data_IF_783483193839
#
_entry.id   IF_783483193839
#
_cell.length_a   1.000
_cell.length_b   1.000
_cell.length_c   1.000
_cell.angle_alpha   90.00
_cell.angle_beta   90.00
_cell.angle_gamma   90.00
#
_symmetry.space_group_name_H-M   'P 1'
#
loop_
_entity.id
_entity.type
_entity.pdbx_description
1 polymer ?
#
# COMPACT_ATOMS: atom_id res chain seq x y z
N UNK A 1 91.20 -5.19 -17.47
CA UNK A 1 90.76 -4.76 -15.55
C UNK A 1 89.27 -4.87 -16.04
N UNK A 2 89.06 -5.92 -14.93
CA UNK A 2 87.54 -5.82 -14.50
C UNK A 2 85.92 -6.55 -15.31
N UNK A 3 85.75 -7.58 -14.81
CA UNK A 3 84.19 -8.52 -14.16
C UNK A 3 83.15 -7.43 -14.80
N UNK A 4 82.09 -7.58 -14.81
CA UNK A 4 81.55 -9.13 -14.99
C UNK A 4 79.75 -8.69 -15.20
N UNK A 5 78.95 -10.15 -15.14
CA UNK A 5 77.54 -10.00 -15.72
C UNK A 5 76.77 -8.88 -16.40
N UNK A 6 76.15 -10.01 -17.55
CA UNK A 6 74.87 -11.22 -17.35
C UNK A 6 73.56 -10.75 -16.69
N UNK A 7 72.64 -10.17 -17.44
CA UNK A 7 71.15 -11.60 -17.70
C UNK A 7 70.32 -10.72 -18.26
N UNK A 8 69.68 -12.17 -19.08
CA UNK A 8 68.67 -11.79 -19.74
C UNK A 8 66.70 -11.15 -19.95
N UNK A 9 66.36 -10.20 -20.45
CA UNK A 9 65.50 -10.11 -20.77
C UNK A 9 64.56 -11.04 -20.76
N UNK A 10 63.45 -11.13 -19.46
CA UNK A 10 62.51 -11.59 -19.17
C UNK A 10 61.12 -10.59 -19.17
N UNK A 11 60.71 -10.62 -20.53
CA UNK A 11 59.12 -9.94 -20.86
C UNK A 11 58.39 -10.95 -19.90
N UNK A 12 57.77 -11.17 -18.77
CA UNK A 12 56.64 -11.50 -18.08
C UNK A 12 55.52 -10.63 -18.67
N UNK A 13 54.74 -11.41 -19.64
CA UNK A 13 53.43 -11.03 -20.12
C UNK A 13 52.36 -11.81 -18.91
N UNK A 14 52.11 -10.96 -18.33
CA UNK A 14 50.89 -11.26 -17.35
C UNK A 14 49.72 -11.30 -17.99
N UNK A 15 49.13 -12.21 -18.48
CA UNK A 15 47.92 -12.15 -19.02
C UNK A 15 47.30 -11.95 -18.06
N UNK A 16 46.05 -11.20 -17.51
CA UNK A 16 45.53 -10.90 -17.02
C UNK A 16 44.31 -11.66 -17.31
N UNK A 17 43.96 -12.38 -17.13
CA UNK A 17 42.48 -13.23 -17.56
C UNK A 17 41.52 -11.94 -16.64
N UNK A 18 40.80 -11.25 -17.24
CA UNK A 18 39.37 -10.71 -17.37
C UNK A 18 38.46 -11.34 -16.73
N UNK A 19 38.66 -12.23 -15.87
CA UNK A 19 37.34 -12.97 -15.67
C UNK A 19 36.08 -11.65 -15.17
N UNK A 20 35.00 -11.35 -16.54
CA UNK A 20 34.44 -10.55 -16.33
C UNK A 20 33.52 -11.09 -14.95
N UNK A 21 33.58 -10.95 -13.74
CA UNK A 21 32.39 -11.11 -12.82
C UNK A 21 31.21 -9.76 -13.47
N UNK A 22 30.36 -10.18 -14.15
CA UNK A 22 29.16 -8.96 -14.24
C UNK A 22 29.12 -9.10 -12.61
N UNK A 23 29.18 -8.47 -12.49
CA UNK A 23 28.38 -7.70 -11.06
C UNK A 23 27.36 -6.70 -11.51
N UNK A 24 26.13 -7.73 -11.47
CA UNK A 24 25.05 -6.82 -11.40
C UNK A 24 24.85 -6.36 -10.08
N UNK A 25 25.37 -4.91 -10.48
CA UNK A 25 24.65 -3.79 -9.17
C UNK A 25 23.66 -3.68 -9.37
N UNK A 26 22.58 -4.13 -7.70
CA UNK A 26 21.51 -4.10 -7.77
C UNK A 26 20.96 -3.01 -7.64
N UNK A 27 20.54 -2.04 -8.33
CA UNK A 27 20.39 -0.69 -8.16
C UNK A 27 19.40 -0.47 -6.31
N UNK A 28 19.80 -0.05 -5.64
CA UNK A 28 18.75 0.06 -3.90
C UNK A 28 17.67 0.24 -4.60
N UNK A 29 16.72 -0.43 -3.82
CA UNK A 29 15.31 0.10 -3.60
C UNK A 29 15.11 0.93 -3.36
N UNK A 30 14.31 1.92 -4.32
CA UNK A 30 13.90 3.16 -4.20
C UNK A 30 12.56 3.04 -3.30
N UNK A 31 12.41 4.50 -2.05
CA UNK A 31 11.30 3.93 -1.08
C UNK A 31 11.18 5.17 -0.52
N UNK A 32 9.67 5.48 -0.87
CA UNK A 32 8.97 6.11 -0.64
C UNK A 32 8.99 7.18 0.61
N UNK A 33 9.47 8.27 1.09
CA UNK A 33 9.43 8.90 2.38
C UNK A 33 7.75 10.10 2.82
N UNK A 34 6.79 9.10 3.54
CA UNK A 34 5.47 10.18 3.24
C UNK A 34 5.65 10.72 4.86
N UNK A 35 5.55 11.94 4.24
CA UNK A 35 5.02 12.76 5.75
C UNK A 35 3.45 12.67 6.32
N UNK A 36 3.35 12.59 7.68
CA UNK A 36 2.41 12.42 8.09
C UNK A 36 1.44 13.28 8.39
N UNK A 37 -0.13 13.42 8.06
CA UNK A 37 -0.41 14.72 8.57
C UNK A 37 -0.66 15.99 8.31
N UNK A 38 -0.21 15.84 7.17
CA UNK A 38 0.25 17.32 6.08
C UNK A 38 -1.64 18.06 5.93
N UNK A 39 -2.18 18.19 6.12
CA UNK A 39 -3.22 18.84 6.15
C UNK A 39 -3.57 20.02 6.00
N UNK A 40 -2.25 21.04 6.10
CA UNK A 40 -2.35 22.21 5.60
C UNK A 40 -1.30 22.43 4.11
N UNK A 41 -1.23 23.06 3.32
CA UNK A 41 0.12 23.94 2.43
C UNK A 41 1.10 24.41 3.31
N UNK A 42 1.24 24.66 4.10
CA UNK A 42 3.04 24.43 4.97
C UNK A 42 2.98 23.29 5.62
N UNK A 43 2.35 22.41 5.88
CA UNK A 43 2.45 21.26 6.67
C UNK A 43 3.53 20.80 5.63
N UNK A 44 2.28 20.87 4.09
CA UNK A 44 3.25 20.36 2.89
C UNK A 44 4.69 20.68 2.15
N UNK A 45 4.46 22.10 2.19
CA UNK A 45 5.76 23.01 2.04
C UNK A 45 7.20 22.51 3.47
N UNK A 46 6.87 22.39 4.50
CA UNK A 46 7.71 22.02 5.62
C UNK A 46 8.16 20.26 5.61
N UNK A 47 7.21 19.40 4.52
CA UNK A 47 7.51 18.04 4.76
C UNK A 47 8.61 17.91 3.25
N UNK A 48 8.26 18.90 2.15
CA UNK A 48 9.13 18.69 1.44
C UNK A 48 10.51 19.27 1.88
N UNK A 49 10.47 20.50 2.25
CA UNK A 49 12.26 21.17 2.70
C UNK A 49 12.75 20.07 3.84
N UNK A 50 11.92 18.80 4.55
CA UNK A 50 12.34 17.84 5.26
C UNK A 50 12.93 16.34 4.67
N UNK A 51 12.67 16.60 3.09
CA UNK A 51 13.19 15.58 1.71
C UNK A 51 11.96 14.64 2.21
N UNK A 52 10.77 14.73 2.12
CA UNK A 52 9.92 14.17 1.86
C UNK A 52 9.63 13.79 0.12
N UNK A 53 9.49 12.85 -0.16
CA UNK A 53 9.05 12.60 -1.54
C UNK A 53 6.91 12.48 -1.43
N UNK A 54 6.67 11.78 -0.39
CA UNK A 54 5.13 11.65 -0.39
C UNK A 54 4.69 12.25 0.72
N UNK A 55 3.00 12.60 0.46
CA UNK A 55 2.38 13.41 1.87
C UNK A 55 1.15 12.13 1.79
N UNK A 56 0.87 12.07 3.45
CA UNK A 56 -0.35 11.83 3.87
C UNK A 56 -1.38 13.02 4.18
N UNK A 57 -2.75 13.14 3.89
CA UNK A 57 -3.62 14.25 4.37
C UNK A 57 -4.96 13.34 4.73
N UNK A 58 -5.39 13.78 5.64
CA UNK A 58 -6.81 13.52 6.54
C UNK A 58 -7.76 14.06 5.80
N UNK A 59 -8.64 12.92 5.04
CA UNK A 59 -9.84 13.78 4.57
C UNK A 59 -11.25 14.00 5.31
N UNK A 60 -11.98 14.89 5.86
CA UNK A 60 -13.07 14.33 6.30
C UNK A 60 -14.43 14.61 4.70
N UNK A 61 -15.73 14.19 5.21
CA UNK A 61 -16.06 14.63 4.56
C UNK A 61 -18.11 14.90 4.75
N UNK A 62 -18.80 15.65 4.19
CA UNK A 62 -20.00 15.73 4.57
C UNK A 62 -20.99 15.11 3.54
N UNK A 63 -21.95 14.21 4.45
CA UNK A 63 -22.14 13.42 3.27
C UNK A 63 -21.07 12.86 2.28
N UNK A 64 -21.66 12.26 1.22
CA UNK A 64 -20.57 11.99 -0.26
C UNK A 64 -19.93 13.54 -0.32
N UNK A 65 -19.35 14.48 -0.01
CA UNK A 65 -18.30 15.07 -0.58
C UNK A 65 -17.33 15.75 0.40
N UNK A 66 -16.40 15.47 -0.33
CA UNK A 66 -15.18 16.48 0.18
C UNK A 66 -15.37 17.35 0.73
N UNK A 67 -15.16 17.77 2.02
CA UNK A 67 -15.39 18.89 3.46
C UNK A 67 -14.21 19.39 3.67
N UNK A 68 -13.17 18.57 3.91
CA UNK A 68 -11.98 19.92 4.73
C UNK A 68 -11.02 18.64 4.77
N UNK A 69 -9.82 18.98 4.79
CA UNK A 69 -8.53 18.43 5.02
C UNK A 69 -8.22 18.50 6.78
N UNK A 70 -8.20 17.75 7.47
CA UNK A 70 -7.97 17.52 8.99
C UNK A 70 -8.25 16.48 9.94
N UNK A 71 -7.65 16.43 10.39
CA UNK A 71 -7.46 14.72 11.54
C UNK A 71 -8.23 15.11 12.72
N UNK A 72 -7.85 15.84 13.41
CA UNK A 72 -8.81 15.91 14.81
C UNK A 72 -8.28 15.57 16.07
N UNK A 73 -8.80 15.26 16.90
CA UNK A 73 -8.24 14.56 18.36
C UNK A 73 -8.82 13.34 18.59
N UNK A 74 -7.58 12.14 19.13
CA UNK A 74 -6.37 12.11 19.33
C UNK A 74 -5.32 11.76 18.10
N UNK A 75 -4.12 12.79 17.89
CA UNK A 75 -3.40 12.65 16.86
C UNK A 75 -1.74 11.94 17.89
N UNK A 76 -0.96 11.66 17.02
CA UNK A 76 0.94 10.84 17.57
C UNK A 76 0.88 11.45 18.72
N UNK A 77 1.67 11.08 19.27
CA UNK A 77 2.16 11.55 20.70
C UNK A 77 3.19 12.16 20.25
N UNK A 78 4.01 11.88 19.06
CA UNK A 78 4.70 13.32 18.89
C UNK A 78 4.27 14.72 18.65
N UNK A 79 3.08 14.28 18.56
CA UNK A 79 2.35 15.81 18.24
C UNK A 79 2.13 16.11 19.64
N UNK A 80 1.47 15.57 20.59
CA UNK A 80 0.78 15.91 21.50
C UNK A 80 1.72 16.30 22.85
N UNK A 81 2.90 15.54 23.20
CA UNK A 81 4.14 15.29 23.93
C UNK A 81 5.15 16.23 23.80
N UNK A 82 5.31 16.76 22.63
CA UNK A 82 6.46 17.32 21.75
C UNK A 82 6.67 18.95 22.02
N UNK A 83 5.15 19.93 22.32
CA UNK A 83 5.82 21.18 22.02
C UNK A 83 6.67 21.73 22.89
N UNK A 84 7.98 20.71 23.77
CA UNK A 84 9.02 21.19 24.54
C UNK A 84 10.26 20.69 23.87
N UNK A 85 10.71 19.65 23.38
CA UNK A 85 11.78 19.21 23.23
C UNK A 85 12.39 18.54 21.58
N UNK A 86 12.12 19.01 20.94
CA UNK A 86 12.66 18.34 19.82
C UNK A 86 12.39 19.21 18.37
N UNK A 87 13.09 19.48 17.83
CA UNK A 87 12.95 20.96 16.65
C UNK A 87 13.09 20.04 15.47
N UNK A 88 12.99 18.70 15.38
CA UNK A 88 12.27 18.01 13.62
C UNK A 88 11.13 17.37 13.90
N UNK A 89 9.84 18.00 14.09
CA UNK A 89 8.35 17.15 13.73
C UNK A 89 7.45 17.75 13.32
N UNK A 90 6.89 16.99 12.33
CA UNK A 90 5.68 17.74 11.21
C UNK A 90 4.63 18.54 12.23
N UNK A 91 4.24 18.06 13.80
CA UNK A 91 3.51 18.99 14.06
C UNK A 91 3.47 20.31 14.62
N UNK A 92 5.03 20.78 14.52
CA UNK A 92 5.11 22.27 15.02
C UNK A 92 4.94 23.08 14.01
N UNK A 93 5.42 22.65 12.37
CA UNK A 93 4.81 22.90 11.23
C UNK A 93 3.74 22.92 10.23
N UNK A 94 2.79 22.19 11.45
CA UNK A 94 0.98 21.90 10.83
C UNK A 94 0.52 23.61 11.39
N UNK A 95 1.02 24.23 12.26
CA UNK A 95 0.68 25.50 12.62
C UNK A 95 0.01 25.52 13.89
N UNK A 96 -1.21 24.82 13.95
CA UNK A 96 -1.94 24.35 15.29
C UNK A 96 -1.50 22.88 15.75
N UNK A 97 -0.53 22.21 15.79
CA UNK A 97 -0.24 21.24 15.87
C UNK A 97 -1.68 20.12 15.17
N UNK A 98 -2.01 19.07 15.91
CA UNK A 98 -3.26 18.25 15.59
C UNK A 98 -4.37 18.82 15.14
N UNK A 99 -4.24 20.15 15.30
CA UNK A 99 -5.68 20.75 14.73
C UNK A 99 -5.40 21.35 13.08
N UNK A 100 -4.48 21.36 12.68
CA UNK A 100 -4.24 22.20 11.60
C UNK A 100 -4.85 21.58 10.84
N UNK A 101 -6.11 22.53 9.63
CA UNK A 101 -7.08 22.07 8.67
C UNK A 101 -6.72 23.10 7.79
N UNK A 102 -7.22 22.89 6.60
CA UNK A 102 -7.40 23.01 5.19
C UNK A 102 -8.95 23.14 4.80
N UNK A 103 -9.55 24.02 3.82
CA UNK A 103 -10.79 23.71 3.15
C UNK A 103 -10.03 23.38 1.71
N UNK A 104 -11.20 21.71 1.35
CA UNK A 104 -11.13 21.38 0.17
C UNK A 104 -10.65 22.12 -1.01
N UNK A 105 -11.07 23.45 -1.16
CA UNK A 105 -11.06 24.25 -2.27
C UNK A 105 -9.42 24.63 -2.04
N UNK A 106 -8.83 25.30 -1.27
CA UNK A 106 -7.82 25.92 -0.88
C UNK A 106 -6.50 24.98 -0.86
N UNK A 107 -6.48 23.69 -0.39
CA UNK A 107 -5.84 22.58 -0.73
C UNK A 107 -5.59 22.10 -2.22
N UNK A 108 -6.87 21.94 -2.28
CA UNK A 108 -6.89 21.35 -3.96
C UNK A 108 -6.16 22.27 -5.05
N UNK A 109 -6.37 23.35 -5.01
CA UNK A 109 -5.56 24.82 -5.44
C UNK A 109 -4.02 24.95 -4.88
N UNK A 110 -3.76 24.37 -3.99
CA UNK A 110 -2.49 24.43 -3.83
C UNK A 110 -1.36 23.24 -4.66
N UNK A 111 -2.40 22.08 -4.15
CA UNK A 111 -2.00 21.29 -5.17
C UNK A 111 -1.62 21.15 -6.70
N UNK A 112 -2.52 21.51 -6.78
CA UNK A 112 -2.33 21.73 -8.46
C UNK A 112 -1.58 23.46 -9.27
N UNK A 113 -0.98 23.70 -7.96
CA UNK A 113 -0.59 25.13 -8.08
C UNK A 113 1.04 24.50 -8.92
N UNK A 114 1.34 25.64 -9.52
CA UNK A 114 2.80 25.80 -9.98
C UNK A 114 4.04 25.23 -9.14
N UNK A 115 3.66 25.77 -7.81
CA UNK A 115 4.79 25.36 -6.54
C UNK A 115 4.50 23.72 -6.49
N UNK A 116 3.60 23.34 -6.15
CA UNK A 116 3.63 21.18 -6.59
C UNK A 116 3.99 20.97 -7.53
N UNK A 117 3.82 21.59 -8.90
CA UNK A 117 3.44 20.94 -10.38
C UNK A 117 5.45 20.91 -10.51
N UNK A 118 6.14 21.65 -10.11
CA UNK A 118 7.87 22.13 -10.13
C UNK A 118 8.43 21.28 -9.02
N UNK A 119 7.67 21.03 -8.14
CA UNK A 119 8.31 20.13 -6.81
C UNK A 119 9.02 18.50 -6.94
N UNK A 120 9.16 18.18 -6.19
CA UNK A 120 9.65 16.63 -6.29
C UNK A 120 8.75 15.94 -5.70
N UNK A 121 7.21 16.51 -5.11
CA UNK A 121 6.19 15.45 -4.85
C UNK A 121 6.25 14.07 -5.65
N UNK A 122 6.10 13.17 -5.02
CA UNK A 122 5.81 11.82 -5.75
C UNK A 122 4.77 10.76 -5.41
N UNK A 123 3.91 11.48 -4.50
CA UNK A 123 3.31 10.82 -4.13
C UNK A 123 1.97 11.74 -2.49
N UNK A 124 0.46 11.57 -3.35
CA UNK A 124 -0.23 12.09 -2.60
C UNK A 124 -1.01 10.66 -1.78
N UNK A 125 -1.13 11.15 -0.66
CA UNK A 125 -1.94 9.61 0.30
C UNK A 125 -2.87 10.47 0.44
N UNK A 126 -4.11 10.05 0.29
CA UNK A 126 -5.59 10.89 1.02
C UNK A 126 -5.51 9.50 1.89
N UNK A 127 -6.29 9.63 3.24
CA UNK A 127 -6.69 9.31 4.15
C UNK A 127 -7.98 9.45 4.37
N UNK A 128 -9.41 8.64 3.77
CA UNK A 128 -10.58 8.54 3.69
C UNK A 128 -11.27 8.78 5.19
N UNK A 129 -11.70 9.55 5.94
CA UNK A 129 -12.08 9.71 7.55
C UNK A 129 -13.56 9.45 7.01
N UNK A 130 -14.22 8.48 6.80
CA UNK A 130 -15.40 8.08 6.48
C UNK A 130 -16.44 7.69 7.67
N UNK A 131 -17.31 8.49 7.59
CA UNK A 131 -18.22 8.56 8.96
C UNK A 131 -19.10 7.16 8.72
N UNK A 132 -19.12 6.51 9.85
CA UNK A 132 -20.28 5.41 9.65
C UNK A 132 -21.97 5.42 9.56
N UNK A 133 -22.06 6.72 9.49
CA UNK A 133 -23.82 7.32 8.99
C UNK A 133 -23.61 7.57 7.49
N UNK A 134 -22.40 7.69 6.74
CA UNK A 134 -23.01 7.96 5.53
C UNK A 134 -22.97 6.71 4.71
N UNK A 135 -24.16 6.69 3.97
CA UNK A 135 -24.76 5.78 3.53
C UNK A 135 -24.26 5.32 2.06
N UNK A 136 -23.46 6.10 1.47
CA UNK A 136 -22.85 5.44 0.06
C UNK A 136 -21.14 5.73 -0.22
N UNK A 137 -20.71 5.40 0.20
CA UNK A 137 -19.16 5.42 0.50
C UNK A 137 -18.54 5.53 -1.27
N UNK A 138 -19.29 4.46 -1.92
CA UNK A 138 -18.96 4.32 -3.28
C UNK A 138 -18.61 5.66 -4.52
N UNK A 139 -19.85 6.59 -3.50
CA UNK A 139 -20.23 7.53 -4.18
C UNK A 139 -19.19 8.50 -3.83
N UNK A 140 -18.38 8.90 -2.40
CA UNK A 140 -17.71 9.80 -1.68
C UNK A 140 -16.26 8.96 -2.51
N UNK A 141 -15.95 8.01 -2.86
CA UNK A 141 -15.00 7.83 -3.51
C UNK A 141 -15.39 7.99 -4.83
N UNK A 142 -15.74 8.21 -6.02
CA UNK A 142 -16.24 9.11 -7.29
C UNK A 142 -15.70 10.54 -6.96
N UNK A 143 -16.58 10.88 -6.00
CA UNK A 143 -15.93 12.68 -5.78
C UNK A 143 -14.56 12.70 -5.84
N UNK A 144 -14.19 12.27 -4.58
CA UNK A 144 -12.85 12.35 -5.07
C UNK A 144 -11.54 11.92 -5.87
N UNK A 145 -12.15 11.22 -6.63
CA UNK A 145 -10.82 10.80 -7.80
C UNK A 145 -11.51 11.99 -8.79
N UNK A 146 -12.82 12.66 -8.82
CA UNK A 146 -13.13 13.29 -9.44
C UNK A 146 -12.90 15.24 -9.44
N UNK A 147 -12.59 15.62 -8.17
CA UNK A 147 -11.98 16.34 -7.37
C UNK A 147 -10.29 16.34 -8.19
N UNK A 148 -9.57 15.46 -7.62
CA UNK A 148 -8.49 15.13 -8.28
C UNK A 148 -8.14 15.36 -9.69
N UNK A 149 -8.55 14.90 -10.66
CA UNK A 149 -8.33 14.96 -11.85
C UNK A 149 -8.92 15.81 -11.98
N UNK A 150 -9.95 16.78 -11.94
CA UNK A 150 -9.70 17.80 -12.32
C UNK A 150 -9.13 19.30 -12.23
N UNK A 151 -8.40 18.89 -11.09
CA UNK A 151 -8.06 20.22 -10.31
C UNK A 151 -6.74 19.88 -9.62
N UNK A 152 -5.66 18.36 -9.69
CA UNK A 152 -4.83 18.78 -9.15
C UNK A 152 -4.22 17.64 -10.49
N UNK A 153 -4.33 16.55 -11.11
CA UNK A 153 -3.46 16.23 -12.26
C UNK A 153 -3.61 16.86 -13.57
N UNK A 154 -5.11 17.50 -13.92
CA UNK A 154 -5.51 18.13 -15.30
C UNK A 154 -4.37 19.45 -15.07
N UNK A 155 -4.22 19.72 -14.13
CA UNK A 155 -2.84 21.31 -13.76
C UNK A 155 -1.48 20.54 -13.62
N UNK A 156 -1.58 19.29 -14.01
CA UNK A 156 0.13 19.10 -14.55
C UNK A 156 0.79 18.24 -13.39
N UNK A 157 0.47 18.10 -11.92
CA UNK A 157 0.99 17.29 -11.25
C UNK A 157 0.99 15.54 -11.91
N UNK A 158 2.78 15.65 -11.05
CA UNK A 158 3.50 14.49 -12.38
C UNK A 158 3.35 13.16 -10.76
N UNK A 159 3.43 13.23 -9.46
CA UNK A 159 3.12 12.22 -8.81
C UNK A 159 1.92 11.59 -8.57
N UNK A 160 1.90 10.59 -8.13
CA UNK A 160 1.20 9.32 -8.32
C UNK A 160 0.02 9.67 -6.91
N UNK A 161 -1.08 9.29 -6.69
CA UNK A 161 -2.33 8.83 -5.64
C UNK A 161 -2.12 7.80 -5.15
N UNK A 162 -2.26 7.83 -3.69
CA UNK A 162 -2.59 6.77 -3.01
C UNK A 162 -3.74 7.03 -2.38
N UNK A 163 -5.27 6.45 -2.73
CA UNK A 163 -6.45 6.51 -1.43
C UNK A 163 -6.62 5.41 -0.71
N UNK A 164 -6.83 5.72 0.44
CA UNK A 164 -7.30 5.12 1.59
C UNK A 164 -8.52 4.74 2.33
N UNK A 165 -8.91 4.12 2.81
CA UNK A 165 -9.85 3.64 3.46
C UNK A 165 -9.55 2.97 5.14
N UNK A 166 -10.08 3.50 6.23
CA UNK A 166 -9.72 3.28 7.17
C UNK A 166 -9.81 1.52 7.90
N UNK A 167 -10.78 0.69 6.94
CA UNK A 167 -10.77 -0.55 7.28
C UNK A 167 -11.93 -1.50 6.33
N UNK A 168 -11.77 -2.37 6.12
CA UNK A 168 -12.63 -3.73 5.16
C UNK A 168 -13.52 -2.89 4.57
N UNK A 169 -14.90 -2.83 6.08
CA UNK A 169 -15.98 -2.20 6.12
C UNK A 169 -16.43 -1.15 4.96
N UNK A 170 -15.78 -0.32 4.58
CA UNK A 170 -15.53 0.87 3.70
C UNK A 170 -15.16 0.71 2.62
N UNK A 171 -15.05 -0.15 2.31
CA UNK A 171 -13.76 -0.98 0.74
C UNK A 171 -14.82 -0.67 -0.24
N UNK A 172 -16.21 -0.06 -0.24
CA UNK A 172 -17.27 0.80 -1.44
C UNK A 172 -16.60 1.76 -1.95
N UNK A 173 -16.03 2.61 -0.97
CA UNK A 173 -15.35 3.79 -0.92
C UNK A 173 -13.97 3.07 -2.18
N UNK A 174 -13.41 3.09 -2.08
CA UNK A 174 -12.32 2.11 -2.99
C UNK A 174 -13.11 2.01 -4.46
N UNK A 175 -14.24 1.22 -4.81
CA UNK A 175 -14.92 0.20 -5.40
C UNK A 175 -15.40 1.65 -6.25
N UNK A 176 -15.82 2.42 -5.88
CA UNK A 176 -16.41 3.67 -6.40
C UNK A 176 -14.98 4.56 -7.12
N UNK A 177 -13.92 5.01 -6.04
CA UNK A 177 -12.97 5.66 -6.67
C UNK A 177 -12.13 5.02 -7.91
N UNK A 178 -12.65 3.68 -8.09
CA UNK A 178 -11.61 2.66 -9.10
C UNK A 178 -12.80 3.12 -10.31
N UNK A 179 -13.81 2.66 -10.14
CA UNK A 179 -15.00 2.88 -10.78
C UNK A 179 -14.53 4.18 -12.19
N UNK A 180 -14.59 5.13 -11.46
CA UNK A 180 -14.40 6.76 -11.71
C UNK A 180 -13.10 6.38 -12.38
N UNK A 181 -11.93 6.13 -11.87
CA UNK A 181 -10.36 6.12 -12.54
C UNK A 181 -10.37 5.38 -13.75
N UNK A 182 -11.10 4.22 -13.85
CA UNK A 182 -11.33 3.50 -14.82
C UNK A 182 -12.26 3.70 -15.83
N UNK A 183 -12.77 5.04 -15.76
CA UNK A 183 -13.30 6.05 -16.72
C UNK A 183 -12.60 7.11 -17.09
N UNK A 184 -11.41 7.33 -16.91
CA UNK A 184 -10.29 8.61 -17.06
C UNK A 184 -8.96 7.71 -17.69
N UNK A 185 -8.54 8.91 -18.06
CA UNK A 185 -6.70 8.38 -18.83
C UNK A 185 -5.88 8.53 -18.13
N UNK A 186 -6.14 8.01 -16.21
CA UNK A 186 -5.18 8.15 -15.33
C UNK A 186 -4.74 7.08 -14.66
N UNK A 187 -5.53 5.95 -14.93
CA UNK A 187 -5.81 4.41 -13.99
C UNK A 187 -4.22 4.42 -13.26
N UNK A 188 -3.00 4.61 -14.75
CA UNK A 188 -1.94 3.77 -14.10
C UNK A 188 -0.92 4.95 -12.83
N UNK A 189 -2.06 5.94 -12.32
CA UNK A 189 -1.47 6.90 -11.29
C UNK A 189 -1.85 6.50 -9.69
N UNK A 190 -3.39 6.27 -9.58
CA UNK A 190 -3.78 5.42 -8.88
C UNK A 190 -3.58 4.18 -7.90
N UNK A 191 -3.55 4.62 -6.81
CA UNK A 191 -3.23 3.20 -5.87
C UNK A 191 -4.16 3.12 -5.27
N UNK A 192 -4.14 2.30 -4.37
CA UNK A 192 -5.43 2.07 -3.47
C UNK A 192 -5.20 0.89 -2.22
N UNK A 193 -5.80 1.53 -0.61
CA UNK A 193 -4.69 0.70 0.39
C UNK A 193 -6.03 0.86 1.24
N UNK A 194 -6.34 -0.59 2.07
CA UNK A 194 -7.05 -0.80 2.99
C UNK A 194 -6.55 -0.56 4.44
N UNK A 195 -6.63 0.64 5.23
CA UNK A 195 -5.56 0.50 6.90
C UNK A 195 -6.21 0.22 7.68
N UNK A 196 -5.59 0.36 8.84
CA UNK A 196 -5.63 0.17 10.38
C UNK A 196 -6.29 -1.22 10.37
N UNK A 197 -6.30 -2.45 9.56
CA UNK A 197 -6.84 -3.84 10.00
C UNK A 197 -5.71 -4.47 11.11
N UNK A 198 -4.36 -3.89 11.47
CA UNK A 198 -3.23 -4.02 12.17
C UNK A 198 -2.49 -5.22 11.54
N UNK A 199 -2.62 -6.60 12.65
CA UNK A 199 -1.90 -7.69 11.76
C UNK A 199 -2.74 -8.80 11.46
N UNK A 200 -3.71 -8.41 10.98
CA UNK A 200 -4.75 -8.95 9.87
C UNK A 200 -4.65 -8.68 8.31
N UNK A 201 -3.53 -8.98 8.07
CA UNK A 201 -2.82 -9.05 6.92
C UNK A 201 -3.46 -9.96 5.91
N UNK A 202 -4.06 -11.16 6.11
CA UNK A 202 -4.62 -11.95 5.16
C UNK A 202 -6.07 -11.57 4.84
N UNK A 203 -6.84 -10.70 6.44
CA UNK A 203 -7.91 -9.93 5.81
C UNK A 203 -7.60 -8.87 5.05
N UNK A 204 -6.93 -7.90 4.87
CA UNK A 204 -7.01 -7.01 4.07
C UNK A 204 -6.57 -7.50 2.48
N UNK A 205 -5.80 -9.04 2.47
CA UNK A 205 -5.78 -9.57 1.08
C UNK A 205 -6.83 -9.90 0.88
N UNK A 206 -7.62 -11.08 1.67
CA UNK A 206 -8.78 -11.28 0.69
C UNK A 206 -9.60 -10.13 0.08
N UNK A 207 -9.85 -8.98 1.00
CA UNK A 207 -10.75 -7.79 0.61
C UNK A 207 -10.50 -6.94 -0.73
N UNK A 208 -8.62 -7.13 -0.38
CA UNK A 208 -8.29 -6.23 -2.00
C UNK A 208 -8.12 -6.86 -3.11
N UNK A 209 -7.64 -8.26 -3.07
CA UNK A 209 -8.39 -9.55 -4.29
C UNK A 209 -10.20 -8.73 -4.48
N UNK A 210 -10.90 -8.35 -3.62
CA UNK A 210 -12.23 -7.78 -4.38
C UNK A 210 -12.59 -6.20 -5.13
N UNK A 211 -11.36 -6.12 -4.87
CA UNK A 211 -11.33 -4.48 -5.70
C UNK A 211 -11.60 -4.71 -7.20
N UNK A 212 -10.87 -5.60 -8.14
CA UNK A 212 -10.79 -5.81 -9.39
C UNK A 212 -9.29 -5.25 -9.60
N UNK A 213 -8.45 -4.85 -9.11
CA UNK A 213 -7.21 -3.66 -9.78
C UNK A 213 -6.15 -4.56 -9.05
N UNK A 214 -4.87 -4.51 -9.67
CA UNK A 214 -3.56 -5.27 -9.04
C UNK A 214 -2.92 -3.99 -8.50
N UNK A 215 -3.23 -2.90 -8.62
CA UNK A 215 -2.65 -1.24 -8.00
C UNK A 215 -3.05 -1.31 -6.80
N UNK A 216 -2.71 -2.25 -5.59
CA UNK A 216 -3.19 -2.46 -4.46
C UNK A 216 -1.76 -1.97 -3.62
N UNK A 217 -1.60 -1.09 -2.68
CA UNK A 217 -0.90 -0.98 -1.71
C UNK A 217 -1.01 -1.77 -0.47
N UNK A 218 -0.18 -2.23 0.26
CA UNK A 218 -0.25 -2.69 1.50
C UNK A 218 0.16 -2.00 2.39
N UNK A 219 -0.70 -1.47 3.55
CA UNK A 219 -0.25 -0.52 4.64
C UNK A 219 -0.70 -0.49 5.90
N UNK A 220 -0.08 -0.87 7.01
CA UNK A 220 -0.66 -1.14 8.39
C UNK A 220 0.52 -0.25 9.78
N UNK A 221 0.03 -0.24 10.48
CA UNK A 221 0.76 0.77 11.68
C UNK A 221 -0.40 0.83 12.90
N UNK A 222 -0.07 1.51 13.68
CA UNK A 222 -0.33 2.11 14.37
C UNK A 222 0.18 3.52 15.08
N UNK A 223 -0.35 4.02 16.51
CA UNK A 223 -0.04 5.68 16.69
C UNK A 223 1.01 5.46 16.92
N UNK A 224 2.40 6.59 16.97
CA UNK A 224 3.58 6.32 17.30
C UNK A 224 3.62 6.53 18.54
N UNK A 225 2.33 6.68 19.46
CA UNK A 225 2.04 6.82 21.14
C UNK A 225 2.50 4.93 21.20
N UNK A 226 2.09 4.03 20.62
CA UNK A 226 2.43 2.99 21.61
C UNK A 226 3.11 1.90 20.95
N UNK A 227 3.86 1.27 21.88
CA UNK A 227 4.49 0.31 21.52
C UNK A 227 4.43 -0.88 21.05
N UNK A 228 3.81 -0.83 19.44
CA UNK A 228 3.57 -2.13 18.66
C UNK A 228 4.14 -2.39 17.17
N UNK A 229 4.54 -3.71 17.19
CA UNK A 229 5.35 -3.75 15.71
C UNK A 229 4.26 -4.54 14.95
N UNK A 230 4.62 -4.62 13.62
CA UNK A 230 3.66 -5.59 12.65
C UNK A 230 4.59 -5.93 12.00
N UNK A 231 5.63 -6.70 12.16
CA UNK A 231 6.47 -7.11 10.98
C UNK A 231 5.94 -8.88 10.75
N UNK A 232 5.32 -9.29 11.39
CA UNK A 232 4.22 -10.45 11.41
C UNK A 232 3.62 -10.25 9.76
N UNK A 233 2.58 -9.29 9.82
CA UNK A 233 1.97 -8.70 9.05
C UNK A 233 2.86 -8.39 7.77
N UNK A 234 3.65 -7.56 7.59
CA UNK A 234 4.76 -6.86 7.13
C UNK A 234 5.33 -8.21 6.27
N UNK A 235 6.11 -8.87 6.94
CA UNK A 235 6.41 -10.33 6.19
C UNK A 235 5.54 -11.16 5.21
N UNK A 236 4.58 -11.29 5.79
CA UNK A 236 3.29 -11.66 5.40
C UNK A 236 2.88 -11.19 4.07
N UNK A 237 2.86 -9.78 4.18
CA UNK A 237 2.02 -9.03 2.81
C UNK A 237 3.49 -8.65 1.40
N UNK A 238 4.60 -8.96 1.70
CA UNK A 238 5.93 -8.83 1.44
C UNK A 238 5.96 -9.96 0.39
N UNK A 239 5.72 -11.48 1.40
CA UNK A 239 5.71 -12.68 1.06
C UNK A 239 4.51 -13.18 -0.33
N UNK A 240 3.62 -12.42 -0.10
CA UNK A 240 2.45 -12.58 -1.42
C UNK A 240 2.77 -12.13 -2.49
N UNK A 241 4.07 -11.35 -2.41
CA UNK A 241 3.80 -10.74 -3.82
C UNK A 241 3.01 -10.51 -4.79
N UNK A 242 1.50 -9.81 -3.93
CA UNK A 242 0.91 -9.48 -4.60
C UNK A 242 0.51 -7.72 -5.02
N UNK A 243 1.10 -6.83 -3.74
CA UNK A 243 0.87 -5.96 -3.44
C UNK A 243 1.92 -5.21 -4.48
N UNK A 244 1.81 -4.29 -5.16
CA UNK A 244 2.76 -3.01 -5.96
C UNK A 244 3.72 -2.47 -4.56
N UNK A 245 3.36 -2.36 -3.52
CA UNK A 245 4.25 -1.61 -2.35
C UNK A 245 3.81 -1.99 -0.90
N UNK A 246 4.66 -2.23 -0.38
CA UNK A 246 4.05 -2.39 1.57
C UNK A 246 5.02 -1.37 1.80
N UNK A 247 4.31 -1.08 3.06
CA UNK A 247 4.51 0.00 4.00
C UNK A 247 4.22 0.20 5.40
N UNK A 248 4.75 0.98 6.10
CA UNK A 248 4.42 0.50 7.60
C UNK A 248 3.87 2.36 8.31
N UNK A 249 3.05 2.59 9.15
CA UNK A 249 3.06 3.59 9.67
C UNK A 249 3.17 3.39 11.26
N UNK A 250 3.19 4.55 11.95
CA UNK A 250 3.62 6.09 11.78
C UNK A 250 4.99 5.48 12.76
N UNK A 251 6.19 5.42 11.63
CA UNK A 251 7.46 5.12 11.78
C UNK A 251 8.51 6.45 12.42
N UNK A 252 8.83 6.88 13.63
CA UNK A 252 9.52 7.85 13.58
C UNK A 252 10.88 7.78 14.27
N UNK A 253 10.96 6.90 14.78
CA UNK A 253 12.59 6.29 15.32
C UNK A 253 13.68 6.06 14.17
N UNK A 254 15.07 6.46 14.03
CA UNK A 254 15.69 6.17 12.76
C UNK A 254 16.02 4.51 13.24
N UNK A 255 16.25 3.97 14.08
CA UNK A 255 16.07 2.64 14.73
C UNK A 255 14.86 1.65 13.77
N UNK A 256 14.00 1.88 14.36
CA UNK A 256 12.66 1.13 13.65
C UNK A 256 12.22 1.62 12.53
N UNK A 257 12.64 2.94 12.03
CA UNK A 257 12.94 3.22 10.71
C UNK A 257 13.79 1.93 10.11
N UNK A 258 15.06 1.72 10.03
CA UNK A 258 15.81 1.24 9.53
C UNK A 258 15.54 -0.08 9.81
N UNK A 259 15.20 -0.92 10.81
CA UNK A 259 14.24 -2.47 10.94
C UNK A 259 13.08 -2.14 10.10
N UNK A 260 12.56 -1.72 9.64
CA UNK A 260 11.52 -1.72 8.92
C UNK A 260 11.86 -2.00 7.39
N UNK A 261 13.06 -1.05 7.09
CA UNK A 261 13.80 -0.89 5.78
C UNK A 261 14.59 -2.12 5.20
N UNK A 262 14.98 -2.77 6.71
CA UNK A 262 15.72 -4.24 6.42
C UNK A 262 14.84 -5.16 6.46
N UNK A 263 13.49 -5.32 7.29
CA UNK A 263 12.25 -6.28 6.37
C UNK A 263 11.95 -5.91 5.23
N UNK A 264 12.12 -5.02 4.40
CA UNK A 264 11.94 -4.95 2.92
C UNK A 264 11.01 -4.15 2.88
N UNK A 265 10.21 -3.03 3.81
CA UNK A 265 9.56 -2.16 3.07
C UNK A 265 9.56 -1.46 2.26
N UNK A 266 9.21 -0.70 0.88
CA UNK A 266 9.09 0.14 0.17
C UNK A 266 8.71 1.80 0.71
N UNK A 267 8.09 2.22 1.66
CA UNK A 267 7.84 3.20 2.04
C UNK A 267 7.61 3.32 3.28
N UNK A 268 7.85 4.30 3.67
CA UNK A 268 7.84 4.88 5.71
C UNK A 268 6.97 6.04 5.70
N UNK A 269 6.19 5.95 6.41
CA UNK A 269 5.02 6.83 7.00
C UNK A 269 5.59 7.46 8.12
N UNK A 270 6.11 8.59 8.16
CA UNK A 270 6.55 8.85 9.67
C UNK A 270 6.03 11.04 10.04
N UNK A 271 5.94 10.88 11.40
CA UNK A 271 5.67 12.74 11.78
C UNK A 271 7.61 13.15 11.70
N UNK A 272 8.60 12.55 11.05
CA UNK A 272 9.80 12.74 11.21
C UNK A 272 10.44 12.79 9.33
N UNK A 273 10.09 13.43 8.80
CA UNK A 273 10.83 12.98 7.15
C UNK A 273 12.40 13.07 6.64
N UNK A 274 12.84 13.91 7.76
CA UNK A 274 14.09 14.02 7.67
C UNK A 274 15.10 12.98 8.18
N UNK A 275 14.35 12.46 9.49
CA UNK A 275 14.63 11.15 9.74
C UNK A 275 14.74 9.98 8.51
N UNK A 276 13.66 10.08 8.31
CA UNK A 276 13.79 8.85 6.88
C UNK A 276 14.56 9.19 6.17
N UNK A 277 14.36 10.15 5.88
CA UNK A 277 15.31 10.39 4.43
C UNK A 277 16.76 10.09 4.45
N UNK A 278 17.12 10.74 5.84
CA UNK A 278 18.70 9.98 6.40
C UNK A 278 18.86 9.12 6.22
N UNK A 279 17.94 8.16 6.85
CA UNK A 279 17.99 6.50 6.80
C UNK A 279 18.28 5.70 5.42
N UNK A 280 17.40 6.43 4.77
CA UNK A 280 16.99 5.85 3.33
C UNK A 280 17.92 6.35 2.40
N UNK A 281 18.69 7.29 2.28
CA UNK A 281 19.74 8.10 1.60
C UNK A 281 18.85 8.58 0.45
N UNK A 282 19.26 9.98 -0.12
CA UNK A 282 18.17 10.79 -1.29
C UNK A 282 18.48 10.32 -1.97
N UNK A 283 19.49 9.53 -2.60
CA UNK A 283 19.17 8.99 -3.56
C UNK A 283 18.32 8.09 -4.22
N UNK A 284 18.19 7.07 -3.42
CA UNK A 284 17.30 5.99 -3.28
C UNK A 284 15.99 6.89 -3.08
N UNK A 285 15.15 8.10 -2.80
CA UNK A 285 14.02 8.56 -2.92
C UNK A 285 13.55 8.91 -4.36
N UNK A 286 12.31 8.47 -4.74
CA UNK A 286 11.74 8.50 -5.81
C UNK A 286 11.27 9.58 -6.77
N UNK A 287 11.55 9.65 -7.58
CA UNK A 287 10.92 11.62 -8.55
C UNK A 287 9.30 10.93 -8.70
N UNK A 288 8.82 12.29 -8.94
CA UNK A 288 7.55 11.99 -9.51
C UNK A 288 7.06 11.01 -10.39
N UNK A 289 5.88 10.22 -10.48
CA UNK A 289 5.74 9.25 -11.19
C UNK A 289 5.92 7.74 -11.04
N UNK A 290 7.07 7.30 -9.91
CA UNK A 290 7.64 6.38 -9.49
C UNK A 290 7.92 6.08 -7.81
N UNK A 291 7.08 6.83 -7.46
CA UNK A 291 6.57 6.17 -5.50
C UNK A 291 6.39 4.75 -5.90
N UNK A 292 5.62 4.32 -7.02
CA UNK A 292 5.07 3.12 -6.70
C UNK A 292 4.96 2.45 -7.99
N UNK A 293 5.53 1.42 -8.55
CA UNK A 293 6.02 0.76 -9.88
C UNK A 293 3.90 -0.19 -10.38
N UNK A 294 3.48 0.40 -11.13
CA UNK A 294 2.21 0.04 -11.28
C UNK A 294 2.23 -1.94 -11.69
N UNK A 295 1.32 -2.25 -11.47
CA UNK A 295 1.47 -3.29 -11.80
C UNK A 295 1.16 -4.23 -13.38
N UNK A 296 2.88 -4.37 -13.90
CA UNK A 296 2.53 -4.56 -15.59
C UNK A 296 1.24 -5.49 -15.82
N UNK A 297 0.53 -5.47 -17.10
CA UNK A 297 -0.72 -6.55 -17.22
C UNK A 297 0.22 -8.16 -17.68
N UNK A 298 1.27 -8.00 -17.56
CA UNK A 298 2.12 -9.08 -17.72
C UNK A 298 3.09 -9.80 -16.82
N UNK A 299 3.06 -10.75 -15.85
CA UNK A 299 3.25 -11.73 -15.35
C UNK A 299 2.66 -12.15 -14.20
N UNK A 300 1.89 -13.08 -13.87
CA UNK A 300 1.85 -13.50 -12.93
C UNK A 300 3.01 -14.66 -12.32
N UNK A 301 3.65 -14.71 -10.76
CA UNK A 301 4.54 -15.10 -10.69
C UNK A 301 3.53 -16.30 -10.18
N UNK A 302 2.93 -17.61 -10.27
CA UNK A 302 2.83 -18.88 -10.77
C UNK A 302 1.48 -19.48 -9.62
N UNK A 303 1.23 -20.35 -9.76
CA UNK A 303 -0.92 -20.47 -9.08
C UNK A 303 -0.49 -20.63 -7.73
N UNK A 304 0.40 -20.50 -6.71
CA UNK A 304 -0.15 -21.04 -6.01
C UNK A 304 -0.75 -20.09 -4.58
N UNK A 305 -1.05 -18.96 -5.38
CA UNK A 305 -1.43 -18.10 -4.06
C UNK A 305 -3.11 -17.76 -4.72
N UNK A 306 -3.54 -18.48 -5.73
CA UNK A 306 -5.39 -18.25 -6.15
C UNK A 306 -5.96 -19.44 -5.86
N UNK A 307 -5.55 -20.46 -5.19
CA UNK A 307 -6.65 -21.39 -4.63
C UNK A 307 -7.15 -21.09 -3.59
N UNK A 308 -8.22 -21.22 -3.96
CA UNK A 308 -9.41 -21.26 -2.76
C UNK A 308 -9.28 -22.74 -1.69
N UNK A 309 -9.80 -22.83 -0.86
CA UNK A 309 -9.41 -23.62 0.38
C UNK A 309 -10.74 -24.23 1.27
N UNK A 310 -10.92 -25.45 1.18
CA UNK A 310 -12.03 -25.89 2.10
C UNK A 310 -11.20 -27.11 3.26
N UNK A 311 -12.18 -27.25 4.42
CA UNK A 311 -12.05 -27.95 5.71
C UNK A 311 -13.18 -28.65 5.78
N UNK A 312 -12.43 -30.10 6.77
CA UNK A 312 -13.60 -31.15 6.76
C UNK A 312 -14.35 -30.33 7.88
N UNK A 313 -15.42 -30.11 8.42
CA UNK A 313 -16.52 -30.34 9.77
C UNK A 313 -17.35 -31.44 9.72
N UNK A 314 -16.77 -32.08 11.36
CA UNK A 314 -17.50 -32.82 11.34
C UNK A 314 -18.87 -32.94 12.71
N UNK A 315 -19.56 -33.58 12.65
CA UNK A 315 -21.13 -33.22 13.11
C UNK A 315 -21.49 -34.92 13.89
N UNK A 316 -21.91 -35.30 14.74
CA UNK A 316 -22.00 -36.60 15.46
C UNK A 316 -22.99 -37.84 13.87
N UNK A 317 -23.69 -37.16 13.31
CA UNK A 317 -23.74 -38.46 12.04
C UNK A 317 -23.34 -37.82 10.88
N UNK A 318 -22.15 -37.46 10.78
CA UNK A 318 -21.26 -37.37 9.33
C UNK A 318 -20.50 -36.07 9.70
N UNK A 319 -19.97 -35.84 8.61
CA UNK A 319 -19.48 -34.89 8.45
C UNK A 319 -19.05 -34.29 6.91
N UNK A 320 -18.67 -32.88 6.53
CA UNK A 320 -18.40 -33.01 4.97
C UNK A 320 -17.43 -31.48 4.94
N UNK A 321 -17.23 -31.19 3.81
CA UNK A 321 -16.48 -29.76 3.25
C UNK A 321 -17.09 -28.15 3.63
N UNK A 322 -16.33 -27.34 3.86
CA UNK A 322 -16.69 -25.85 3.98
C UNK A 322 -15.54 -25.12 3.53
N UNK A 323 -16.28 -24.45 2.62
CA UNK A 323 -15.37 -23.51 2.16
C UNK A 323 -14.36 -22.33 3.65
N UNK A 324 -13.30 -22.64 2.92
CA UNK A 324 -12.40 -21.96 4.63
C UNK A 324 -11.81 -20.34 4.35
N UNK A 325 -11.30 -20.86 2.84
CA UNK A 325 -10.31 -19.85 2.07
C UNK A 325 -11.50 -19.06 0.69
N UNK A 326 -11.79 -18.00 0.44
CA UNK A 326 -12.23 -18.22 -0.67
C UNK A 326 -12.27 -17.93 -2.24
N UNK A 327 -12.62 -18.17 -3.13
CA UNK A 327 -12.05 -18.40 -4.50
C UNK A 327 -12.09 -16.56 -4.76
N UNK A 328 -11.09 -16.55 -5.64
CA UNK A 328 -10.96 -15.00 -6.01
C UNK A 328 -12.08 -14.56 -6.99
N UNK A 329 -12.19 -13.42 -7.32
CA UNK A 329 -13.38 -12.93 -8.27
C UNK A 329 -13.16 -13.55 -9.26
N UNK A 330 -14.27 -13.75 -9.56
CA UNK A 330 -14.77 -14.30 -10.88
C UNK A 330 -14.31 -15.73 -10.99
N UNK A 331 -14.51 -16.29 -9.89
CA UNK A 331 -14.45 -17.87 -10.08
C UNK A 331 -15.36 -18.48 -8.52
N UNK A 332 -15.34 -19.70 -8.66
CA UNK A 332 -15.84 -20.39 -7.70
C UNK A 332 -15.00 -21.82 -6.95
N UNK A 333 -15.39 -22.29 -5.48
CA UNK A 333 -14.29 -22.71 -5.05
C UNK A 333 -15.29 -23.87 -5.15
N UNK A 334 -14.70 -25.51 -5.33
CA UNK A 334 -14.66 -26.63 -5.53
C UNK A 334 -14.22 -27.34 -4.50
N UNK A 335 -14.70 -27.71 -3.25
CA UNK A 335 -14.74 -28.11 -2.12
C UNK A 335 -14.82 -30.00 -2.71
N UNK A 336 -13.58 -30.89 -1.91
CA UNK A 336 -13.45 -32.42 -2.10
C UNK A 336 -13.02 -33.15 -1.36
N UNK A 337 -13.77 -34.24 -0.97
CA UNK A 337 -13.38 -34.86 0.39
C UNK A 337 -12.30 -35.37 -0.10
N UNK A 338 -11.01 -35.48 0.53
CA UNK A 338 -9.77 -35.84 0.39
C UNK A 338 -9.65 -37.32 1.47
N UNK A 339 -10.63 -37.60 2.26
CA UNK A 339 -10.42 -38.63 3.30
C UNK A 339 -9.74 -38.78 4.42
N UNK A 340 -9.80 -39.48 5.30
CA UNK A 340 -9.11 -39.31 6.85
C UNK A 340 -10.20 -37.81 7.28
N UNK A 341 -11.33 -37.65 7.01
CA UNK A 341 -11.43 -36.36 7.58
C UNK A 341 -11.00 -34.83 6.97
N UNK A 342 -10.63 -35.12 5.96
CA UNK A 342 -9.64 -33.81 5.18
C UNK A 342 -10.52 -33.60 3.78
N UNK A 343 -10.38 -31.82 3.96
CA UNK A 343 -10.88 -31.49 2.20
C UNK A 343 -9.66 -30.35 2.10
N UNK A 344 -10.01 -30.32 0.95
CA UNK A 344 -9.12 -29.52 -0.42
C UNK A 344 -10.26 -29.01 -1.21
N UNK A 345 -9.72 -27.67 -1.53
CA UNK A 345 -10.97 -26.35 -2.42
C UNK A 345 -9.47 -26.57 -3.26
N UNK A 346 -10.41 -26.53 -4.77
CA UNK A 346 -9.42 -26.21 -5.96
C UNK A 346 -10.54 -25.14 -6.30
N UNK A 347 -9.55 -23.62 -7.04
CA UNK A 347 -10.63 -22.97 -8.03
C UNK A 347 -10.65 -23.41 -9.01
N UNK A 348 -12.09 -23.20 -9.69
CA UNK A 348 -12.81 -23.30 -10.78
C UNK A 348 -13.11 -22.25 -11.60
N UNK A 349 -13.76 -22.29 -12.56
CA UNK A 349 -14.58 -21.83 -13.55
C UNK A 349 -16.02 -21.50 -12.71
N UNK A 350 -16.74 -20.40 -12.20
CA UNK A 350 -18.22 -20.32 -11.88
C UNK A 350 -18.60 -20.84 -12.92
N UNK A 351 -20.05 -22.06 -12.54
CA UNK A 351 -21.19 -22.01 -13.45
C UNK A 351 -22.21 -21.58 -13.99
N UNK A 352 -22.14 -20.39 -13.56
CA UNK A 352 -22.59 -18.72 -13.89
C UNK A 352 -21.76 -17.58 -13.76
N UNK A 353 -20.96 -17.07 -14.42
CA UNK A 353 -20.48 -15.92 -14.48
C UNK A 353 -21.08 -14.44 -14.54
N UNK A 354 -22.32 -14.66 -14.59
CA UNK A 354 -23.32 -13.30 -13.88
C UNK A 354 -23.75 -13.71 -12.44
N UNK A 355 -23.82 -14.65 -11.65
CA UNK A 355 -23.58 -14.99 -10.31
C UNK A 355 -23.34 -14.26 -9.81
N UNK A 356 -23.67 -13.27 -8.33
CA UNK A 356 -23.47 -12.38 -7.43
C UNK A 356 -22.06 -13.45 -6.70
N UNK A 357 -22.21 -14.37 -6.42
CA UNK A 357 -21.23 -15.17 -5.98
C UNK A 357 -20.14 -15.29 -6.76
N UNK A 358 -19.96 -15.36 -8.69
CA UNK A 358 -19.09 -15.34 -9.09
C UNK A 358 -18.10 -14.13 -8.82
N UNK A 359 -18.92 -13.07 -9.22
CA UNK A 359 -18.65 -11.83 -8.96
C UNK A 359 -17.70 -11.35 -8.11
N UNK A 360 -18.44 -11.78 -6.79
CA UNK A 360 -17.95 -11.29 -5.11
C UNK A 360 -17.82 -12.94 -4.85
N UNK A 361 -16.90 -13.82 -4.63
CA UNK A 361 -17.24 -15.35 -4.04
C UNK A 361 -17.40 -14.47 -2.15
N UNK A 362 -17.99 -15.46 -1.77
CA UNK A 362 -17.66 -15.75 -0.40
C UNK A 362 -17.69 -17.09 0.11
N UNK A 363 -17.79 -17.53 1.67
CA UNK A 363 -17.74 -18.50 2.01
C UNK A 363 -18.56 -19.40 1.87
N UNK A 364 -20.13 -18.93 1.96
CA UNK A 364 -21.07 -19.38 1.96
C UNK A 364 -21.55 -20.68 0.98
N UNK A 365 -22.57 -21.53 1.82
CA UNK A 365 -22.86 -22.92 1.07
C UNK A 365 -23.28 -22.68 -0.54
N UNK A 366 -23.70 -21.69 -0.54
CA UNK A 366 -24.29 -21.18 -2.22
C UNK A 366 -23.14 -20.77 -3.10
N UNK A 367 -21.78 -20.18 -2.34
CA UNK A 367 -20.64 -20.45 -3.28
C UNK A 367 -20.08 -21.41 -3.40
N UNK A 368 -20.04 -22.30 -2.25
CA UNK A 368 -19.84 -23.99 -2.63
C UNK A 368 -20.41 -24.83 -4.07
N UNK A 369 -21.64 -24.47 -3.83
CA UNK A 369 -22.39 -25.49 -5.13
C UNK A 369 -22.36 -25.06 -6.12
N UNK A 370 -21.97 -23.47 -6.70
CA UNK A 370 -21.52 -22.48 -7.88
C UNK A 370 -20.51 -23.40 -8.00
N UNK A 371 -19.41 -23.80 -7.40
CA UNK A 371 -18.02 -24.27 -7.51
C UNK A 371 -18.19 -25.83 -7.95
N UNK A 372 -19.62 -26.35 -7.51
CA UNK A 372 -20.06 -27.62 -8.05
C UNK A 372 -19.13 -28.46 -6.85
N UNK A 373 -19.10 -28.41 -5.84
CA UNK A 373 -17.75 -28.85 -4.30
C UNK A 373 -18.99 -30.12 -3.70
N UNK A 374 -18.39 -30.76 -2.82
CA UNK A 374 -19.27 -31.44 -1.83
C UNK A 374 -19.40 -30.01 -0.65
N UNK A 375 -20.23 -29.58 0.02
CA UNK A 375 -20.96 -28.60 0.34
C UNK A 375 -22.27 -29.60 1.85
N UNK A 376 -21.22 -30.43 2.70
CA UNK A 376 -21.87 -31.25 3.67
C UNK A 376 -21.48 -30.50 4.69
N UNK A 377 -20.49 -29.91 4.99
CA UNK A 377 -19.81 -29.11 6.00
C UNK A 377 -20.72 -27.75 6.51
N UNK A 378 -21.41 -27.70 5.49
CA UNK A 378 -22.55 -26.58 6.24
C UNK A 378 -23.89 -26.50 6.84
N UNK A 379 -23.71 -26.64 7.84
CA UNK A 379 -24.99 -27.17 8.76
C UNK A 379 -25.93 -26.26 9.67
#
# INVERSE_FOLDING_TARGET
MKFSVISLLSVLVFIFFFCGLNYVVIASPQITAIAHMTNTPNAIRWALEQGANGIEMDLKFDGTRPARFHHGVHCDCSCLLQFLSIQDHGCRSIGDGCSGSTSVTDMIDFLGSSEIVSSRLALIYIDAKLEKTMRNYAEAGRNVVQLINENVISRGYRGQILLGCSTVSQTDYLRGAIEKVNNSNYADRYFYTIDSEGDNAEKVWDHSLQLGTNNVVYTTGITSCLLKTFYKAIQFSLETKAYVSVGIWTIDQKSSIQSYLNAGVNFILTNRPKAAVEVIGRDNIPLPGLAFKPATSSTFASPLFFECDCSYFYRFLGGGCAITKVAPPNHACKCSYKGVWTCGGQTTECSDTNDRLCRLPDISKEACFLGGGDCNGYF
#
